data_IF_980065752224
#
_entry.id   IF_980065752224
#
_cell.length_a   1.000
_cell.length_b   1.000
_cell.length_c   1.000
_cell.angle_alpha   90.00
_cell.angle_beta   90.00
_cell.angle_gamma   90.00
#
_symmetry.space_group_name_H-M   'P 1'
#
loop_
_entity.id
_entity.type
_entity.pdbx_description
1 polymer ?
#
# COMPACT_ATOMS: atom_id res chain seq x y z
N UNK A 1 17.80 14.17 19.06
CA UNK A 1 16.16 13.82 18.93
C UNK A 1 16.46 14.27 17.59
N UNK A 2 16.28 12.96 16.48
CA UNK A 2 15.44 13.28 14.90
C UNK A 2 14.11 14.19 15.18
N UNK A 3 13.83 15.46 14.29
CA UNK A 3 11.95 15.35 14.52
C UNK A 3 11.47 14.29 13.57
N UNK A 4 10.95 13.57 13.82
CA UNK A 4 9.75 12.23 13.58
C UNK A 4 8.99 12.79 12.68
N UNK A 5 8.65 14.30 12.24
CA UNK A 5 7.54 14.87 11.33
C UNK A 5 8.64 15.78 10.65
N UNK A 6 8.71 15.81 9.17
CA UNK A 6 9.84 16.58 8.11
C UNK A 6 9.11 16.89 6.98
N UNK A 7 9.14 18.15 6.49
CA UNK A 7 8.79 18.43 4.99
C UNK A 7 8.82 17.60 4.17
N UNK A 8 7.78 17.31 3.38
CA UNK A 8 8.00 16.40 2.07
C UNK A 8 9.02 17.42 0.97
N UNK A 9 10.00 17.70 1.05
CA UNK A 9 10.67 18.14 -0.02
C UNK A 9 10.59 17.32 -1.24
N UNK A 10 10.63 16.20 -1.46
CA UNK A 10 10.53 15.54 -2.64
C UNK A 10 9.32 15.76 -3.08
N UNK A 11 8.28 15.65 -2.41
CA UNK A 11 7.09 15.99 -3.55
C UNK A 11 6.44 17.52 -3.56
N UNK A 12 7.28 18.18 -2.36
CA UNK A 12 6.81 19.57 -2.29
C UNK A 12 5.23 19.95 -1.61
N UNK A 13 5.20 18.51 -1.02
CA UNK A 13 3.47 19.29 -0.27
C UNK A 13 3.04 18.40 0.92
N UNK A 14 2.56 18.75 2.06
CA UNK A 14 2.66 17.78 3.11
C UNK A 14 4.22 17.71 4.06
N UNK A 15 3.75 16.48 4.93
CA UNK A 15 5.08 16.39 5.54
C UNK A 15 5.20 14.78 5.49
N UNK A 16 6.75 14.25 5.76
CA UNK A 16 7.04 12.71 6.10
C UNK A 16 6.91 12.37 7.79
N UNK A 17 6.37 11.39 8.13
CA UNK A 17 5.89 11.01 9.47
C UNK A 17 6.90 9.62 9.65
N UNK A 18 7.95 9.56 10.41
CA UNK A 18 8.59 8.41 11.34
C UNK A 18 7.45 7.70 12.43
N UNK A 19 8.12 6.22 12.52
CA UNK A 19 7.30 5.30 13.50
C UNK A 19 6.69 6.10 14.57
N UNK A 20 7.33 6.45 15.05
CA UNK A 20 6.65 7.31 16.65
C UNK A 20 5.51 7.94 16.62
N UNK A 21 5.12 9.03 15.50
CA UNK A 21 4.26 9.71 14.88
C UNK A 21 2.73 8.62 14.78
N UNK A 22 3.42 7.57 13.87
CA UNK A 22 2.19 6.35 13.61
C UNK A 22 1.73 5.46 15.05
N UNK A 23 3.22 5.08 15.85
CA UNK A 23 2.49 4.48 17.00
C UNK A 23 1.52 5.75 18.21
N UNK A 24 2.06 7.23 18.25
CA UNK A 24 1.08 7.70 18.92
C UNK A 24 -0.33 7.78 18.42
N UNK A 25 -0.19 7.56 17.04
CA UNK A 25 -1.73 7.96 16.42
C UNK A 25 -2.55 6.95 16.73
N UNK A 26 -2.27 5.65 16.70
CA UNK A 26 -2.13 4.39 17.03
C UNK A 26 -3.35 3.99 18.13
N UNK A 27 -2.36 4.73 19.28
CA UNK A 27 -2.74 4.67 20.70
C UNK A 27 -3.57 5.57 21.20
N UNK A 28 -3.48 6.25 20.58
CA UNK A 28 -4.47 7.69 20.53
C UNK A 28 -5.75 7.22 20.15
N UNK A 29 -5.82 6.90 19.42
CA UNK A 29 -7.49 6.33 18.50
C UNK A 29 -7.78 4.77 18.89
N UNK A 30 -7.20 4.13 19.72
CA UNK A 30 -7.59 2.56 19.93
C UNK A 30 -7.46 2.11 18.28
N UNK A 31 -6.56 2.08 17.92
CA UNK A 31 -6.62 1.22 16.18
C UNK A 31 -5.30 0.86 16.42
N UNK A 32 -5.05 -0.53 15.39
CA UNK A 32 -4.21 -1.34 15.10
C UNK A 32 -3.45 -0.97 13.90
N UNK A 33 -3.89 -0.71 12.76
CA UNK A 33 -3.02 -0.41 11.63
C UNK A 33 -3.18 0.86 10.72
N UNK A 34 -2.66 1.46 10.53
CA UNK A 34 -2.80 2.21 9.72
C UNK A 34 -3.05 1.54 7.67
N UNK A 35 -4.12 1.64 6.99
CA UNK A 35 -4.14 1.47 5.76
C UNK A 35 -3.98 2.39 5.01
N UNK A 36 -3.01 2.65 3.97
CA UNK A 36 -2.94 3.85 2.98
C UNK A 36 -1.94 3.42 1.89
N UNK A 37 -2.57 4.17 0.51
CA UNK A 37 -1.61 3.97 -0.76
C UNK A 37 -0.39 5.00 -1.29
N UNK A 38 -1.12 5.53 -2.76
CA UNK A 38 0.18 6.92 -2.77
C UNK A 38 1.63 6.60 -3.12
N UNK A 39 1.94 5.52 -2.30
CA UNK A 39 3.87 5.51 -3.39
C UNK A 39 3.58 3.60 -3.74
N UNK A 40 4.03 3.75 -4.66
CA UNK A 40 4.55 3.26 -5.48
C UNK A 40 5.17 1.83 -4.52
N UNK A 41 5.26 0.47 -4.68
CA UNK A 41 5.93 -0.24 -3.98
C UNK A 41 6.14 -1.86 -4.54
N UNK A 42 7.60 -2.85 -4.55
CA UNK A 42 7.83 -3.99 -5.32
C UNK A 42 6.82 -4.66 -5.13
N UNK A 43 6.28 -5.03 -4.41
CA UNK A 43 5.30 -6.38 -4.48
C UNK A 43 4.08 -5.64 -4.40
N UNK A 44 3.14 -4.70 -4.47
CA UNK A 44 2.39 -4.07 -4.56
C UNK A 44 1.70 -3.92 -3.22
N UNK A 45 2.06 -4.40 -2.21
CA UNK A 45 2.51 -3.86 -0.82
C UNK A 45 3.40 -3.93 0.19
N UNK A 46 2.90 -3.12 1.29
CA UNK A 46 4.83 -3.16 1.98
C UNK A 46 3.73 -2.90 3.66
N UNK A 47 4.33 -4.07 4.37
CA UNK A 47 3.84 -3.47 5.41
C UNK A 47 5.37 -2.81 6.40
N UNK A 48 4.99 -2.28 7.42
CA UNK A 48 6.11 -1.02 8.14
C UNK A 48 5.98 -1.91 9.73
N UNK A 49 6.65 -2.29 10.64
CA UNK A 49 6.69 -2.87 11.49
C UNK A 49 7.52 -1.93 13.14
N UNK A 50 6.99 -2.26 13.99
CA UNK A 50 7.51 -1.95 15.09
C UNK A 50 7.89 -3.84 16.09
N UNK A 51 9.17 -3.73 15.96
CA UNK A 51 9.34 -5.52 16.48
C UNK A 51 8.33 -6.12 15.64
N UNK A 52 7.47 -6.86 16.25
CA UNK A 52 6.86 -8.06 15.83
C UNK A 52 5.20 -7.61 15.52
N UNK A 53 5.09 -5.86 15.51
CA UNK A 53 3.76 -5.57 15.36
C UNK A 53 3.78 -4.85 13.87
N UNK A 54 2.49 -4.78 13.16
CA UNK A 54 2.48 -4.03 12.15
C UNK A 54 1.56 -3.06 12.30
N UNK A 55 2.21 -1.69 11.64
CA UNK A 55 1.62 -0.56 12.42
C UNK A 55 1.44 0.24 10.76
N UNK A 56 1.80 -0.13 10.02
CA UNK A 56 1.08 0.73 8.57
C UNK A 56 1.29 -0.38 7.44
N UNK A 57 0.34 -0.50 6.78
CA UNK A 57 0.50 -0.98 5.23
C UNK A 57 0.26 0.10 4.11
N UNK A 58 1.13 0.25 3.21
CA UNK A 58 1.17 0.79 1.89
C UNK A 58 0.23 -0.56 0.88
N UNK A 59 -0.85 -0.12 0.25
CA UNK A 59 -1.08 -0.95 -0.92
C UNK A 59 -1.20 -0.35 -2.40
N UNK A 60 -0.77 -0.80 -3.23
CA UNK A 60 -0.89 -0.04 -4.64
C UNK A 60 -1.26 -0.86 -5.59
N UNK A 61 -2.22 -0.24 -6.05
CA UNK A 61 -3.24 -1.49 -6.88
C UNK A 61 -2.76 -1.39 -8.89
N UNK A 62 -1.77 -0.44 -9.10
CA UNK A 62 -1.72 -0.46 -10.44
C UNK A 62 -0.45 -1.63 -10.79
N UNK A 63 -0.66 -2.00 -11.60
CA UNK A 63 0.83 -2.91 -12.11
C UNK A 63 1.11 -2.78 -12.99
N UNK A 64 2.40 -2.76 -13.00
CA UNK A 64 3.52 -1.54 -14.09
C UNK A 64 3.26 -0.35 -14.48
N UNK A 65 3.01 0.43 -12.91
CA UNK A 65 2.92 1.47 -12.68
C UNK A 65 4.12 1.97 -14.11
N UNK A 66 3.70 3.16 -14.49
CA UNK A 66 3.89 4.13 -15.55
C UNK A 66 4.53 3.38 -16.57
N UNK A 67 4.36 2.18 -17.09
CA UNK A 67 5.28 1.33 -17.87
C UNK A 67 6.63 0.62 -17.17
N UNK A 68 7.52 1.55 -16.27
CA UNK A 68 8.54 1.59 -15.90
C UNK A 68 8.73 0.45 -14.81
N UNK A 69 7.94 0.40 -13.48
CA UNK A 69 8.30 -0.17 -12.31
C UNK A 69 8.18 -1.51 -12.45
N UNK A 70 7.70 -2.14 -13.43
CA UNK A 70 6.88 -4.20 -13.43
C UNK A 70 6.53 -4.41 -12.05
N UNK A 71 6.03 -3.71 -11.60
CA UNK A 71 4.99 -3.73 -9.72
C UNK A 71 3.89 -4.58 -10.03
N UNK A 72 3.82 -5.77 -9.56
CA UNK A 72 2.01 -6.01 -8.92
C UNK A 72 1.27 -5.01 -8.90
N UNK A 73 0.13 -5.02 -8.86
CA UNK A 73 -0.87 -4.03 -7.82
C UNK A 73 -1.45 -5.30 -7.02
N UNK A 74 -1.91 -4.99 -5.99
CA UNK A 74 -2.43 -5.32 -4.58
C UNK A 74 -3.59 -4.96 -4.43
N UNK A 75 -4.60 -5.98 -3.82
CA UNK A 75 -5.83 -5.71 -3.45
C UNK A 75 -5.80 -6.32 -1.81
N UNK A 76 -5.65 -5.45 -0.83
CA UNK A 76 -6.37 -6.02 0.32
C UNK A 76 -7.80 -5.91 1.12
N UNK A 77 -8.20 -7.20 0.93
CA UNK A 77 -9.25 -7.83 1.79
C UNK A 77 -9.16 -8.10 3.47
N UNK A 78 -10.15 -7.83 3.93
CA UNK A 78 -10.49 -7.68 5.57
C UNK A 78 -11.69 -8.30 5.64
N UNK A 79 -11.38 -9.09 6.56
CA UNK A 79 -12.69 -10.18 6.89
C UNK A 79 -13.16 -9.94 8.31
N UNK A 80 -13.94 -10.54 8.53
CA UNK A 80 -15.22 -9.81 9.74
C UNK A 80 -14.13 -9.97 11.28
N UNK A 81 -13.22 -10.60 11.33
CA UNK A 81 -11.95 -11.13 12.39
C UNK A 81 -11.05 -10.87 12.02
N UNK A 82 -10.98 -9.13 11.04
CA UNK A 82 -10.33 -8.31 11.61
C UNK A 82 -8.40 -8.84 10.39
N UNK A 83 -8.91 -9.96 9.61
CA UNK A 83 -7.41 -10.41 9.59
C UNK A 83 -7.35 -10.25 7.84
N UNK A 84 -6.64 -9.27 7.67
CA UNK A 84 -5.93 -8.20 6.28
C UNK A 84 -5.04 -10.05 5.38
N UNK A 85 -5.99 -10.33 4.27
CA UNK A 85 -5.13 -10.60 2.99
C UNK A 85 -5.09 -9.81 1.75
N UNK A 86 -4.00 -10.21 1.27
CA UNK A 86 -3.43 -10.33 -0.09
C UNK A 86 -3.58 -10.37 -1.42
N UNK A 87 -4.52 -9.90 -2.48
CA UNK A 87 -4.46 -10.74 -4.25
C UNK A 87 -3.78 -9.71 -4.48
N UNK A 88 -2.59 -10.25 -5.10
CA UNK A 88 -1.96 -9.83 -6.19
C UNK A 88 -2.01 -10.12 -7.29
N UNK A 89 -2.58 -8.61 -8.66
CA UNK A 89 -2.26 -8.77 -9.90
C UNK A 89 -0.83 -8.48 -10.53
N UNK A 90 -0.53 -9.59 -11.57
CA UNK A 90 0.42 -9.35 -12.22
C UNK A 90 0.20 -8.66 -13.24
N UNK A 91 1.41 -7.65 -13.68
CA UNK A 91 1.52 -6.81 -15.05
C UNK A 91 1.14 -7.73 -15.88
N UNK A 92 0.02 -7.25 -16.65
CA UNK A 92 -0.05 -7.77 -18.04
C UNK A 92 0.25 -7.37 -19.67
N UNK A 93 1.19 -8.05 -20.73
CA UNK A 93 0.95 -7.58 -21.70
C UNK A 93 -0.04 -7.27 -22.42
N UNK A 94 0.10 -6.14 -23.52
CA UNK A 94 -1.09 -5.50 -24.31
C UNK A 94 -1.96 -6.33 -24.53
N UNK A 95 -1.54 -7.46 -25.38
CA UNK A 95 -2.36 -8.56 -25.62
C UNK A 95 -3.03 -9.42 -24.43
N UNK A 96 -2.62 -9.66 -23.11
CA UNK A 96 -3.35 -10.41 -22.31
C UNK A 96 -4.55 -9.56 -21.52
N UNK A 97 -3.68 -8.28 -21.57
CA UNK A 97 -4.77 -7.69 -21.18
C UNK A 97 -6.14 -7.31 -21.88
N UNK A 98 -6.23 -7.56 -23.26
CA UNK A 98 -7.40 -6.91 -24.14
C UNK A 98 -8.34 -8.32 -23.96
N UNK A 99 -7.25 -9.58 -23.80
CA UNK A 99 -7.93 -10.83 -23.67
C UNK A 99 -9.18 -10.90 -21.75
N UNK A 100 -8.20 -10.01 -21.05
CA UNK A 100 -8.76 -10.49 -19.45
C UNK A 100 -10.20 -9.28 -19.53
N UNK A 101 -9.84 -8.07 -20.25
CA UNK A 101 -11.21 -7.03 -19.68
C UNK A 101 -12.25 -7.84 -21.06
N UNK A 102 -12.16 -8.14 -22.04
CA UNK A 102 -13.07 -8.79 -22.72
C UNK A 102 -14.37 -10.44 -21.64
N UNK A 103 -13.03 -11.07 -20.89
CA UNK A 103 -13.72 -12.01 -20.19
C UNK A 103 -14.29 -11.37 -18.70
N UNK A 104 -13.67 -10.53 -18.55
CA UNK A 104 -14.15 -10.17 -17.21
C UNK A 104 -15.62 -9.34 -17.03
N UNK A 105 -16.29 -9.02 -18.25
CA UNK A 105 -17.60 -8.15 -18.57
C UNK A 105 -18.85 -9.48 -18.64
N UNK A 106 -17.96 -10.47 -18.85
CA UNK A 106 -19.56 -12.05 -19.13
C UNK A 106 -19.99 -12.68 -17.67
N UNK A 107 -19.17 -12.32 -16.35
CA UNK A 107 -19.65 -12.85 -15.77
C UNK A 107 -20.06 -12.15 -14.43
#
# INVERSE_FOLDING_TARGET
>A
MEEDCKSNDERGVSYCFGKRVIMDFLERHDFDLVCRAHQVVDDGYKFYQDGNHRILVTVFSAPNYCGEFDNPGAVMSVSSNLKACFQLLKPLGPTALEVDVKNGETS
#
